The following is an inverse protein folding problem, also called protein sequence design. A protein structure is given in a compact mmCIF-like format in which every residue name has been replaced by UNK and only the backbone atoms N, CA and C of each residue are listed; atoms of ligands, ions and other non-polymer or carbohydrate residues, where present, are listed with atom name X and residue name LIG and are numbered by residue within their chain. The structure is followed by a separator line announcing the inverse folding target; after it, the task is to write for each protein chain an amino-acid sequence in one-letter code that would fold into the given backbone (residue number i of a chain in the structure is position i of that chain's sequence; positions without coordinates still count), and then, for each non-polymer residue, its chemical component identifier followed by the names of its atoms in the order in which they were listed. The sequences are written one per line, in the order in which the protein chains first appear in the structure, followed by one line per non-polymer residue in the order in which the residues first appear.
data_IF_816775700478
#
_entry.id   IF_816775700478
#
_cell.length_a   1.000
_cell.length_b   1.000
_cell.length_c   1.000
_cell.angle_alpha   90.00
_cell.angle_beta   90.00
_cell.angle_gamma   90.00
#
_symmetry.space_group_name_H-M   'P 1'
#
loop_
_entity.id
_entity.type
_entity.pdbx_description
1 polymer ?
#
# COMPACT_ATOMS: atom_id res chain seq x y z
N UNK A 1 -3.77 -13.41 -26.40
CA UNK A 1 -2.55 -14.67 -25.73
C UNK A 1 -2.95 -15.00 -24.55
N UNK A 2 -2.85 -16.45 -24.43
CA UNK A 2 -3.17 -16.78 -23.24
C UNK A 2 -1.62 -17.63 -22.59
N UNK A 3 -1.00 -16.64 -21.80
CA UNK A 3 0.35 -16.73 -20.83
C UNK A 3 -0.21 -18.04 -20.40
N UNK A 4 1.74 -18.66 -20.93
CA UNK A 4 1.44 -19.90 -19.85
C UNK A 4 1.59 -19.74 -18.16
N UNK A 5 0.48 -20.38 -17.80
CA UNK A 5 0.30 -20.94 -16.32
C UNK A 5 1.40 -21.06 -15.40
N UNK A 6 2.56 -21.15 -16.06
CA UNK A 6 4.04 -21.66 -15.13
C UNK A 6 4.72 -20.22 -15.29
N UNK A 7 4.41 -19.83 -16.12
CA UNK A 7 5.25 -18.03 -16.67
C UNK A 7 4.39 -17.44 -15.52
N UNK A 8 3.39 -16.87 -15.68
CA UNK A 8 2.51 -16.38 -14.27
C UNK A 8 2.72 -16.79 -13.36
N UNK A 9 3.14 -17.32 -12.81
CA UNK A 9 3.19 -18.39 -11.87
C UNK A 9 4.74 -17.48 -11.35
N UNK A 10 5.90 -17.79 -11.76
CA UNK A 10 6.94 -17.06 -11.59
C UNK A 10 7.42 -15.70 -11.50
N UNK A 11 6.11 -15.30 -12.31
CA UNK A 11 6.41 -13.81 -12.71
C UNK A 11 5.42 -13.12 -10.98
N UNK A 12 4.18 -14.10 -10.19
CA UNK A 12 4.02 -13.74 -9.44
C UNK A 12 5.05 -13.79 -8.64
N UNK A 13 5.53 -15.25 -8.16
CA UNK A 13 6.60 -15.24 -6.93
C UNK A 13 7.82 -14.01 -7.61
N UNK A 14 8.01 -13.53 -8.32
CA UNK A 14 8.58 -12.43 -8.00
C UNK A 14 8.47 -11.08 -7.70
N UNK A 15 6.69 -10.78 -7.86
CA UNK A 15 6.33 -9.44 -7.87
C UNK A 15 6.33 -9.30 -6.42
N UNK A 16 5.96 -10.94 -5.87
CA UNK A 16 5.65 -11.01 -4.30
C UNK A 16 7.32 -10.50 -3.78
N UNK A 17 8.36 -11.37 -4.29
CA UNK A 17 9.55 -10.93 -3.76
C UNK A 17 9.84 -9.54 -3.86
N UNK A 18 9.71 -9.17 -4.88
CA UNK A 18 10.06 -7.56 -5.32
C UNK A 18 9.31 -6.81 -3.95
N UNK A 19 8.02 -6.99 -3.77
CA UNK A 19 6.86 -6.26 -2.75
C UNK A 19 7.29 -6.46 -1.55
N UNK A 20 7.88 -7.50 -1.00
CA UNK A 20 8.87 -7.83 -0.19
C UNK A 20 10.14 -7.47 0.39
N UNK A 21 10.70 -6.82 -0.51
CA UNK A 21 12.07 -6.41 -0.36
C UNK A 21 11.97 -5.23 -0.81
N UNK A 22 11.27 -4.47 -1.69
CA UNK A 22 10.67 -3.28 -1.30
C UNK A 22 10.57 -2.37 -0.12
N UNK A 23 9.19 -3.27 0.85
CA UNK A 23 8.31 -3.09 1.95
C UNK A 23 9.29 -2.95 2.98
N UNK A 24 10.82 -3.89 3.14
CA UNK A 24 12.16 -4.11 3.79
C UNK A 24 12.77 -2.44 3.79
N UNK A 25 13.14 -2.15 2.75
CA UNK A 25 13.58 -0.74 2.27
C UNK A 25 12.82 0.29 2.31
N UNK A 26 11.65 0.38 2.41
CA UNK A 26 10.75 1.74 3.00
C UNK A 26 10.48 1.52 4.42
N UNK A 27 10.37 0.46 4.87
CA UNK A 27 10.36 0.20 6.50
C UNK A 27 11.56 0.61 7.34
N UNK A 28 12.76 0.08 6.89
CA UNK A 28 14.10 0.88 7.45
C UNK A 28 14.32 1.98 7.44
N UNK A 29 13.30 3.10 6.23
CA UNK A 29 13.95 4.57 6.49
C UNK A 29 12.87 5.01 7.10
N UNK A 30 11.77 4.22 7.28
CA UNK A 30 10.30 4.68 8.16
C UNK A 30 11.12 4.34 9.46
N UNK A 31 11.51 3.43 10.18
CA UNK A 31 11.96 3.25 11.05
C UNK A 31 13.37 4.16 11.77
N UNK A 32 14.46 4.40 10.50
CA UNK A 32 15.44 5.15 11.41
C UNK A 32 15.24 6.53 11.46
N UNK A 33 14.01 7.10 10.81
CA UNK A 33 13.12 8.72 10.93
C UNK A 33 12.37 8.40 11.98
N UNK A 34 11.61 7.15 12.40
CA UNK A 34 11.25 7.00 13.88
C UNK A 34 11.71 7.24 14.61
N UNK A 35 12.99 6.47 14.93
CA UNK A 35 14.18 6.24 16.10
C UNK A 35 14.73 7.86 16.51
N UNK A 36 14.77 8.70 15.22
CA UNK A 36 15.08 10.08 15.70
C UNK A 36 14.81 10.88 15.92
N UNK A 37 13.00 10.04 15.58
CA UNK A 37 11.83 11.69 16.22
C UNK A 37 11.63 11.27 17.46
N UNK A 38 12.08 10.07 18.23
CA UNK A 38 11.66 9.28 19.76
C UNK A 38 12.19 10.75 20.77
N UNK A 39 13.42 11.66 20.29
CA UNK A 39 13.93 12.59 21.15
C UNK A 39 13.06 14.20 20.98
N UNK A 40 12.40 14.48 19.93
CA UNK A 40 12.05 15.56 19.64
C UNK A 40 11.19 15.85 18.37
N UNK A 41 9.90 15.28 18.83
CA UNK A 41 8.11 15.44 18.53
C UNK A 41 8.57 16.83 17.59
N UNK A 42 9.04 17.90 18.23
CA UNK A 42 8.88 19.34 17.57
C UNK A 42 9.32 20.00 16.39
N UNK A 43 10.24 19.02 16.36
CA UNK A 43 11.38 19.16 14.81
C UNK A 43 10.41 18.90 13.37
N UNK A 44 10.35 20.20 12.83
CA UNK A 44 9.45 20.37 11.23
C UNK A 44 10.46 19.82 11.04
N UNK A 45 11.77 19.12 10.62
CA UNK A 45 12.31 18.72 9.30
C UNK A 45 12.14 17.09 9.70
N UNK A 46 12.06 16.55 10.36
CA UNK A 46 11.65 15.13 10.72
C UNK A 46 9.85 14.80 10.79
N UNK A 47 9.43 16.18 10.94
CA UNK A 47 7.90 15.59 10.89
C UNK A 47 7.50 15.54 9.34
N UNK A 48 8.39 16.66 8.30
CA UNK A 48 8.25 16.81 6.76
C UNK A 48 8.48 15.28 5.93
N UNK A 49 10.03 15.15 7.00
CA UNK A 49 10.64 13.89 6.19
C UNK A 49 9.48 12.41 6.64
N UNK A 50 9.04 12.78 7.63
CA UNK A 50 8.29 11.45 7.62
C UNK A 50 7.11 11.31 7.39
N UNK A 51 6.29 12.19 6.89
CA UNK A 51 5.62 12.64 5.85
C UNK A 51 5.50 12.24 4.33
N UNK A 52 6.77 12.89 3.82
CA UNK A 52 7.46 11.67 2.17
C UNK A 52 7.49 10.41 2.62
N UNK A 53 8.02 10.00 3.61
CA UNK A 53 8.51 8.69 3.69
C UNK A 53 7.13 8.25 3.82
N UNK A 54 6.56 8.43 4.24
CA UNK A 54 5.03 7.44 4.87
C UNK A 54 4.30 7.52 3.39
N UNK A 55 4.43 8.50 3.03
CA UNK A 55 3.41 8.48 1.24
C UNK A 55 4.35 7.65 0.05
N UNK A 56 5.53 7.68 -0.07
CA UNK A 56 6.35 7.09 -0.63
C UNK A 56 6.22 5.55 -0.61
N UNK A 57 6.00 5.25 1.00
CA UNK A 57 5.62 3.97 1.34
C UNK A 57 4.19 3.51 0.66
N UNK A 58 3.35 4.35 1.00
CA UNK A 58 2.01 3.82 0.80
C UNK A 58 2.03 3.73 -0.75
N UNK A 59 2.10 4.84 -1.91
CA UNK A 59 2.35 4.58 -2.81
C UNK A 59 2.91 3.34 -3.78
N UNK A 60 4.05 3.30 -3.09
CA UNK A 60 4.57 1.90 -3.49
C UNK A 60 3.98 0.78 -3.45
N UNK A 61 3.76 0.20 -1.97
CA UNK A 61 2.53 -0.63 -1.60
C UNK A 61 1.53 -0.58 -2.25
N UNK A 62 0.60 0.36 -2.67
CA UNK A 62 -0.67 0.14 -3.69
C UNK A 62 0.03 -0.23 -4.47
N UNK A 63 0.93 0.44 -5.45
CA UNK A 63 1.65 -0.03 -7.14
C UNK A 63 1.76 -1.78 -6.94
N UNK A 64 2.57 -2.18 -6.34
CA UNK A 64 3.26 -3.21 -6.12
C UNK A 64 1.77 -4.32 -6.19
N UNK A 65 0.33 -4.37 -5.18
CA UNK A 65 0.17 -4.83 -4.55
C UNK A 65 -1.03 -4.77 -5.58
N UNK A 66 -1.50 -3.64 -6.91
CA UNK A 66 -1.68 -3.50 -7.96
C UNK A 66 -1.25 -4.42 -9.45
N UNK A 67 0.41 -4.12 -9.16
CA UNK A 67 0.67 -5.24 -10.57
C UNK A 67 1.13 -6.78 -10.22
N UNK A 68 0.59 -6.98 -8.90
CA UNK A 68 0.61 -8.28 -8.26
C UNK A 68 -0.75 -9.44 -8.78
N UNK A 69 -2.11 -7.59 -8.77
CA UNK A 69 -3.38 -8.18 -9.26
C UNK A 69 -3.29 -8.17 -10.82
N UNK A 70 -2.71 -7.36 -11.58
CA UNK A 70 -2.75 -7.39 -12.86
C UNK A 70 -1.83 -8.63 -13.49
N UNK A 71 -0.96 -9.34 -12.77
CA UNK A 71 -0.20 -10.48 -12.99
C UNK A 71 -1.10 -11.84 -12.87
N UNK A 72 -2.34 -11.91 -12.25
CA UNK A 72 -3.19 -13.11 -11.69
C UNK A 72 -4.56 -12.26 -12.98
N UNK A 73 -4.74 -11.35 -13.16
CA UNK A 73 -6.18 -11.37 -14.04
C UNK A 73 -5.14 -11.92 -15.55
N UNK A 74 -4.21 -10.90 -15.57
CA UNK A 74 -3.59 -11.32 -17.85
C UNK A 74 -3.22 -13.03 -17.66
N UNK A 75 -3.66 -14.00 -16.61
CA UNK A 75 -2.74 -15.33 -16.52
C UNK A 75 -4.20 -16.38 -16.85
N UNK A 76 -5.94 -15.03 -16.40
CA UNK A 76 -6.61 -15.70 -16.80
C UNK A 76 -7.44 -16.59 -15.04
N UNK A 77 -6.53 -16.42 -14.15
CA UNK A 77 -6.68 -16.46 -13.09
C UNK A 77 -8.26 -15.86 -12.11
N UNK A 78 -8.28 -14.73 -12.66
CA UNK A 78 -9.61 -14.20 -12.18
C UNK A 78 -9.97 -13.07 -13.74
N UNK A 79 -11.59 -12.91 -13.44
CA UNK A 79 -12.23 -12.52 -13.75
C UNK A 79 -12.89 -11.16 -13.65
N UNK A 80 -11.75 -9.79 -14.36
CA UNK A 80 -12.98 -8.96 -13.22
C UNK A 80 -13.99 -8.44 -14.35
N UNK A 81 -14.88 -7.31 -13.91
CA UNK A 81 -15.71 -6.85 -13.69
C UNK A 81 -15.13 -5.30 -14.91
N UNK A 82 -15.73 -4.97 -15.34
CA UNK A 82 -15.34 -4.18 -16.62
C UNK A 82 -14.74 -2.33 -16.37
N UNK A 83 -15.18 -1.99 -14.66
CA UNK A 83 -15.01 -0.76 -14.02
C UNK A 83 -13.83 -1.51 -13.50
N UNK A 84 -13.44 -2.94 -12.67
CA UNK A 84 -12.21 -2.74 -12.63
C UNK A 84 -10.83 -3.51 -13.26
N UNK A 85 -11.64 -3.66 -14.19
CA UNK A 85 -10.32 -3.71 -15.48
C UNK A 85 -9.71 -2.30 -15.52
N UNK A 86 -10.59 -1.02 -16.09
CA UNK A 86 -10.62 -0.11 -16.03
C UNK A 86 -9.38 0.79 -15.08
N UNK A 87 -10.02 0.40 -13.81
CA UNK A 87 -9.28 1.17 -12.85
C UNK A 87 -7.55 0.07 -12.52
N UNK A 88 -7.64 -0.80 -12.72
CA UNK A 88 -6.39 -1.34 -12.68
C UNK A 88 -5.25 -1.07 -13.92
N UNK A 89 -5.73 -0.85 -15.20
CA UNK A 89 -5.25 -0.26 -16.23
C UNK A 89 -5.03 1.55 -15.97
N UNK A 90 -5.76 2.25 -15.30
CA UNK A 90 -5.76 3.17 -15.28
C UNK A 90 -4.60 3.84 -13.80
N UNK A 91 -3.56 4.59 -14.59
CA UNK A 91 -2.08 5.14 -14.02
C UNK A 91 -2.50 6.62 -13.89
N UNK A 92 -3.53 7.14 -13.77
CA UNK A 92 -3.92 8.77 -13.44
C UNK A 92 -5.03 8.36 -12.39
N UNK A 93 -5.47 7.71 -11.75
CA UNK A 93 -6.22 7.62 -10.63
C UNK A 93 -5.95 8.19 -9.12
N UNK A 94 -6.75 9.01 -8.84
CA UNK A 94 -6.78 10.09 -7.31
C UNK A 94 -6.06 8.90 -6.60
N UNK A 95 -5.02 9.49 -5.49
CA UNK A 95 -3.95 8.92 -4.81
C UNK A 95 -5.20 8.09 -3.65
N UNK A 96 -6.16 8.65 -3.21
CA UNK A 96 -7.02 8.38 -2.18
C UNK A 96 -7.70 7.19 -2.45
N UNK A 97 -8.21 7.60 -3.96
CA UNK A 97 -9.14 6.39 -4.88
C UNK A 97 -8.23 5.32 -4.95
N UNK A 98 -6.64 5.13 -5.58
CA UNK A 98 -5.99 4.90 -6.41
C UNK A 98 -5.61 3.44 -4.68
N UNK A 99 -5.51 4.25 -3.48
CA UNK A 99 -5.11 3.08 -2.01
C UNK A 99 -6.87 2.82 -1.91
N UNK A 100 -7.95 2.81 -1.96
CA UNK A 100 -8.68 2.29 -1.09
C UNK A 100 -9.25 1.01 -2.43
N UNK A 101 -9.84 1.51 -3.65
CA UNK A 101 -9.86 0.59 -4.87
C UNK A 101 -8.92 -0.43 -4.62
N UNK A 102 -7.78 -0.15 -4.55
CA UNK A 102 -6.46 -1.27 -4.97
C UNK A 102 -6.92 -2.19 -3.85
N UNK A 103 -7.19 -1.64 -2.31
CA UNK A 103 -6.79 -2.25 -1.07
C UNK A 103 -8.33 -3.76 -1.28
N UNK A 104 -9.48 -2.75 -2.08
CA UNK A 104 -10.48 -3.70 -2.00
C UNK A 104 -10.69 -4.61 -3.46
N UNK A 105 -9.66 -4.38 -4.26
CA UNK A 105 -9.81 -5.28 -5.29
C UNK A 105 -8.54 -6.51 -5.06
N UNK A 106 -7.49 -6.13 -4.43
CA UNK A 106 -6.67 -7.31 -3.87
C UNK A 106 -7.58 -8.19 -3.01
N UNK A 107 -7.87 -7.52 -2.12
CA UNK A 107 -8.80 -8.73 -1.10
C UNK A 107 -9.92 -9.73 -2.05
N UNK A 108 -10.79 -8.63 -3.04
CA UNK A 108 -11.39 -9.90 -4.01
C UNK A 108 -10.57 -10.66 -5.05
N UNK A 109 -9.68 -9.91 -5.17
CA UNK A 109 -8.74 -11.22 -6.10
C UNK A 109 -7.89 -12.16 -5.69
N UNK A 110 -7.39 -11.68 -4.37
CA UNK A 110 -6.79 -12.89 -3.69
C UNK A 110 -7.67 -13.62 -2.98
N UNK A 111 -9.16 -13.50 -2.71
CA UNK A 111 -9.81 -14.01 -1.80
C UNK A 111 -10.06 -13.68 -0.62
N UNK A 112 -9.38 -12.65 -0.32
CA UNK A 112 -8.49 -12.86 1.22
C UNK A 112 -9.93 -11.65 1.80
N UNK A 113 -9.81 -11.20 3.18
CA UNK A 113 -10.91 -10.67 4.38
C UNK A 113 -10.30 -9.23 3.56
N UNK A 114 -11.48 -8.15 2.91
CA UNK A 114 -11.63 -6.68 2.43
C UNK A 114 -10.79 -6.36 3.82
N UNK A 115 -10.57 -5.60 3.93
CA UNK A 115 -9.68 -4.53 5.35
C UNK A 115 -11.09 -3.49 5.25
N UNK A 116 -11.25 -3.49 6.70
CA UNK A 116 -12.01 -2.43 7.28
C UNK A 116 -11.68 -0.92 6.92
N UNK A 117 -12.31 -0.74 5.58
CA UNK A 117 -12.09 0.87 4.88
C UNK A 117 -12.61 1.81 5.61
N UNK A 118 -12.85 1.89 7.09
CA UNK A 118 -13.36 2.98 8.03
C UNK A 118 -14.92 2.53 7.53
N UNK A 119 -16.17 1.77 7.52
CA UNK A 119 -17.55 3.03 7.60
C UNK A 119 -17.48 3.95 8.35
N UNK A 120 -16.32 3.61 9.41
CA UNK A 120 -16.46 5.14 10.96
C UNK A 120 -15.10 5.56 10.96
N UNK A 121 -14.53 5.85 11.43
CA UNK A 121 -13.54 7.21 11.93
C UNK A 121 -12.16 7.26 11.44
N UNK A 122 -11.45 6.01 10.93
CA UNK A 122 -10.28 6.14 11.16
C UNK A 122 -9.86 6.40 9.52
N UNK A 123 -10.72 5.77 8.44
CA UNK A 123 -10.45 6.42 7.24
C UNK A 123 -10.48 7.83 7.18
N UNK A 124 -11.53 9.06 7.87
CA UNK A 124 -11.40 10.21 8.30
C UNK A 124 -9.63 10.67 8.63
N UNK A 125 -9.33 10.15 9.10
CA UNK A 125 -7.41 10.26 9.20
C UNK A 125 -6.69 10.26 8.26
N UNK A 126 -7.15 9.66 7.11
CA UNK A 126 -6.06 9.63 6.40
C UNK A 126 -6.00 10.63 5.38
N UNK A 127 -7.26 11.28 5.04
CA UNK A 127 -7.70 11.82 3.72
C UNK A 127 -6.96 13.44 3.91
N UNK A 128 -7.31 13.94 5.80
CA UNK A 128 -6.00 15.11 5.93
C UNK A 128 -4.88 14.50 5.90
N UNK A 129 -4.72 13.76 5.79
CA UNK A 129 -2.37 13.44 5.86
C UNK A 129 -2.04 13.31 4.31
N UNK A 130 -3.27 13.11 2.98
CA UNK A 130 -3.20 13.81 1.54
C UNK A 130 -2.79 15.19 1.78
N UNK A 131 -3.52 16.02 2.05
CA UNK A 131 -3.22 17.65 2.11
C UNK A 131 -1.98 17.76 3.03
N UNK A 132 -1.67 17.00 3.46
CA UNK A 132 0.02 17.41 3.80
C UNK A 132 1.05 17.25 3.31
N UNK A 133 1.33 15.83 2.60
CA UNK A 133 1.96 15.70 1.27
C UNK A 133 1.93 16.35 0.57
N UNK A 134 1.18 16.70 -0.30
CA UNK A 134 0.78 17.87 -1.28
C UNK A 134 1.23 19.19 -1.19
N UNK A 135 0.97 19.56 -0.04
CA UNK A 135 1.73 20.61 0.30
C UNK A 135 2.98 20.79 0.56
N UNK A 136 3.57 19.09 0.94
CA UNK A 136 4.97 19.26 1.37
C UNK A 136 5.72 19.45 -0.25
N UNK A 137 5.29 18.87 -1.20
CA UNK A 137 5.57 18.21 -2.54
C UNK A 137 5.76 19.40 -3.39
N UNK A 138 4.30 20.47 -3.46
CA UNK A 138 4.18 21.33 -3.90
C UNK A 138 3.79 22.82 -3.06
N UNK A 139 4.79 23.08 -2.42
CA UNK A 139 4.88 24.14 -1.48
C UNK A 139 4.43 25.14 -2.56
N UNK A 140 3.53 25.92 -2.11
CA UNK A 140 3.60 27.98 -2.91
C UNK A 140 3.95 28.83 -1.81
N UNK A 141 3.98 28.50 -0.90
CA UNK A 141 5.13 28.95 0.43
C UNK A 141 5.68 28.29 1.29
N UNK A 142 6.65 29.57 2.42
CA UNK A 142 6.91 28.66 3.22
C UNK A 142 6.29 28.15 4.68
N UNK A 143 5.34 29.23 4.60
CA UNK A 143 4.63 28.66 5.60
C UNK A 143 3.53 26.93 5.39
N UNK A 144 3.61 27.24 4.12
CA UNK A 144 3.21 25.78 3.87
C UNK A 144 3.83 24.53 4.16
N UNK A 145 5.25 24.73 4.78
CA UNK A 145 6.36 23.70 4.99
C UNK A 145 6.21 23.34 6.41
N UNK A 146 5.17 23.80 7.00
CA UNK A 146 5.13 23.92 8.50
C UNK A 146 4.14 22.68 8.80
N UNK A 147 4.25 22.19 9.60
CA UNK A 147 3.13 20.94 10.14
C UNK A 147 2.48 21.00 11.71
N UNK A 148 1.28 21.63 11.41
CA UNK A 148 0.87 21.78 12.97
C UNK A 148 1.06 20.79 13.82
N UNK A 149 0.79 20.97 14.86
CA UNK A 149 0.43 19.78 15.96
C UNK A 149 -1.01 19.09 15.59
N UNK A 150 -2.13 19.44 15.23
CA UNK A 150 -2.80 18.38 15.17
C UNK A 150 -3.08 17.87 13.55
N UNK A 151 -2.31 18.34 12.26
CA UNK A 151 -2.21 17.71 11.67
C UNK A 151 -0.70 16.46 11.25
N UNK A 152 0.00 16.87 12.35
CA UNK A 152 0.92 15.90 12.85
C UNK A 152 0.47 14.71 13.34
N UNK A 153 -0.76 14.67 14.26
CA UNK A 153 -1.75 13.86 15.09
C UNK A 153 -2.42 13.23 13.93
N UNK A 154 -3.33 13.99 13.21
CA UNK A 154 -4.00 13.27 11.94
C UNK A 154 -2.89 12.51 11.23
N UNK A 155 -2.26 13.12 10.84
CA UNK A 155 -0.91 12.06 9.54
C UNK A 155 -0.57 10.96 10.63
N UNK A 156 0.37 10.65 11.72
CA UNK A 156 0.33 9.75 12.67
C UNK A 156 -1.03 8.35 12.30
N UNK A 157 -2.10 8.84 13.02
CA UNK A 157 -3.21 8.15 13.01
C UNK A 157 -3.50 7.51 11.75
N UNK A 158 -3.67 8.35 10.47
CA UNK A 158 -4.24 8.04 9.42
C UNK A 158 -3.40 7.44 8.54
N UNK A 159 -1.18 6.95 8.87
CA UNK A 159 -0.43 6.63 8.62
C UNK A 159 -0.19 4.65 9.05
N UNK A 160 -0.68 4.77 10.39
CA UNK A 160 -0.49 3.78 11.40
C UNK A 160 -1.91 2.62 11.04
N UNK A 161 -2.89 2.95 10.52
CA UNK A 161 -4.15 2.41 10.02
C UNK A 161 -3.52 2.13 8.87
N UNK A 162 -2.91 2.66 7.77
CA UNK A 162 -3.11 2.24 6.32
C UNK A 162 -1.41 0.98 6.54
N UNK A 163 -0.76 1.25 7.29
CA UNK A 163 0.32 0.42 7.55
C UNK A 163 -0.42 -0.89 8.08
N UNK A 164 -1.22 -0.98 8.74
CA UNK A 164 -1.90 -2.15 9.43
C UNK A 164 -3.05 -2.79 8.60
N UNK A 165 -3.84 -1.85 7.45
CA UNK A 165 -4.27 -2.05 6.23
C UNK A 165 -3.59 -3.12 5.65
N UNK A 166 -2.43 -2.59 5.05
CA UNK A 166 -1.38 -2.89 4.06
C UNK A 166 -0.88 -4.80 4.57
N UNK A 167 -0.41 -4.30 6.35
CA UNK A 167 0.24 -5.75 6.66
C UNK A 167 -0.77 -6.82 6.68
N UNK A 168 -1.78 -6.17 7.25
CA UNK A 168 -2.93 -7.58 6.90
C UNK A 168 -3.13 -7.98 5.64
N UNK A 169 -2.91 -7.35 4.77
CA UNK A 169 -3.65 -7.83 3.17
C UNK A 169 -2.02 -9.07 3.15
N UNK A 170 -0.89 -7.83 3.53
CA UNK A 170 0.07 -9.05 2.54
C UNK A 170 0.12 -10.15 3.67
N UNK A 171 0.20 -10.31 4.52
CA UNK A 171 0.10 -11.58 5.74
C UNK A 171 -1.04 -12.30 5.58
N UNK A 172 -2.44 -11.80 5.06
CA UNK A 172 -3.73 -13.28 4.45
C UNK A 172 -2.75 -13.42 2.87
N UNK A 173 -2.36 -12.61 2.16
CA UNK A 173 -1.82 -13.34 0.97
C UNK A 173 -1.50 -14.26 0.91
N UNK A 174 -0.30 -14.20 1.77
CA UNK A 174 1.31 -14.55 2.25
C UNK A 174 0.54 -16.65 2.81
N UNK A 175 -0.62 -15.95 3.93
CA UNK A 175 -0.65 -17.60 4.66
C UNK A 175 -2.10 -18.24 3.51
N UNK A 176 -2.25 -17.31 2.81
CA UNK A 176 -3.13 -18.42 1.47
C UNK A 176 -2.24 -18.72 0.08
N UNK A 177 -1.21 -18.44 0.19
CA UNK A 177 -0.26 -18.65 -0.77
C UNK A 177 0.62 -20.23 -0.19
N UNK A 178 0.76 -19.68 1.15
CA UNK A 178 1.67 -20.80 1.38
C UNK A 178 0.83 -22.16 2.03
N UNK A 179 -0.67 -22.16 2.04
CA UNK A 179 -1.47 -23.13 2.18
C UNK A 179 -1.64 -23.62 0.79
N UNK A 180 -1.38 -23.28 -0.06
CA UNK A 180 -1.75 -23.95 -1.59
C UNK A 180 -0.27 -24.93 -2.25
N UNK A 181 1.20 -24.07 -2.03
CA UNK A 181 2.07 -24.82 -2.15
C UNK A 181 2.30 -25.83 -1.24
N UNK A 182 1.87 -26.25 0.03
CA UNK A 182 1.96 -27.35 0.58
C UNK A 182 1.32 -28.47 0.34
N UNK A 183 0.29 -28.25 -0.84
CA UNK A 183 -1.38 -29.01 -1.10
C UNK A 183 -0.54 -30.19 -2.10
N UNK A 184 -0.10 -28.98 -3.08
CA UNK A 184 0.30 -29.72 -4.35
C UNK A 184 1.52 -30.31 -4.13
N UNK A 185 2.28 -30.33 -2.94
CA UNK A 185 3.47 -31.39 -2.62
C UNK A 185 3.05 -32.51 -2.72
N UNK A 186 3.76 -33.53 -3.63
CA UNK A 186 3.04 -34.69 -4.06
C UNK A 186 3.82 -35.54 -3.17
N UNK A 187 2.76 -36.20 -2.24
CA UNK A 187 2.58 -37.62 -1.01
C UNK A 187 3.69 -38.35 -1.52
N UNK A 188 5.09 -38.46 -1.19
CA UNK A 188 6.05 -39.48 -1.52
C UNK A 188 5.10 -40.98 -0.86
#
# INVERSE_FOLDING_TARGET
MTTDLHTACDDFDKALENLLSMNSILREDLDALLDVFKDDHSNQVLRRNLVRASWAYVEAITYALKHMTSIIVDAGAYELEPRQAEFLEDERTDTLKNVKETIKLVAKVFKVPERDLGGGTDWCNVKPTLKIRDRLVHPKSAEELRIEDSEWEAHKNGFVWLVRAFDGLLSDINDQYSQRQCKDTPKA
#
